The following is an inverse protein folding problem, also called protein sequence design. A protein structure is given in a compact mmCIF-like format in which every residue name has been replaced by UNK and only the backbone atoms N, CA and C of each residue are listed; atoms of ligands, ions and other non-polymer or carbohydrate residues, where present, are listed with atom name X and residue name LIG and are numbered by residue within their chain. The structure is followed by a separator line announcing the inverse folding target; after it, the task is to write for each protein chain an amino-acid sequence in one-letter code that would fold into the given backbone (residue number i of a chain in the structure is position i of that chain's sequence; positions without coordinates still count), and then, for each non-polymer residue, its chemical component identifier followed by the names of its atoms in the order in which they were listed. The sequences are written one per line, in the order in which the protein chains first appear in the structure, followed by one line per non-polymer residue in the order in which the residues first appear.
data_IF_779205347854
#
_entry.id   IF_779205347854
#
_cell.length_a   1.000
_cell.length_b   1.000
_cell.length_c   1.000
_cell.angle_alpha   90.00
_cell.angle_beta   90.00
_cell.angle_gamma   90.00
#
_symmetry.space_group_name_H-M   'P 1'
#
loop_
_entity.id
_entity.type
_entity.pdbx_description
1 polymer ?
#
# COMPACT_ATOMS: atom_id res chain seq x y z
N UNK A 1 -11.92 16.60 -5.59
CA UNK A 1 -13.58 16.44 -6.51
C UNK A 1 -13.29 18.37 -6.21
N UNK A 2 -13.23 18.97 -5.30
CA UNK A 2 -13.00 20.25 -5.77
C UNK A 2 -12.71 21.40 -7.50
N UNK A 3 -11.68 20.29 -7.67
CA UNK A 3 -10.82 21.34 -8.87
C UNK A 3 -12.00 20.60 -10.38
N UNK A 4 -13.07 20.20 -10.14
CA UNK A 4 -14.57 19.73 -11.17
C UNK A 4 -15.56 20.56 -11.01
N UNK A 5 -15.38 21.85 -9.85
CA UNK A 5 -16.68 22.09 -9.73
C UNK A 5 -17.70 21.97 -8.77
N UNK A 6 -17.25 20.50 -8.05
CA UNK A 6 -18.83 19.95 -7.19
C UNK A 6 -17.50 19.89 -5.82
N UNK A 7 -18.48 20.27 -4.70
CA UNK A 7 -18.35 20.23 -3.13
C UNK A 7 -19.52 19.08 -3.07
N UNK A 8 -18.74 17.69 -2.84
CA UNK A 8 -19.63 16.72 -2.23
C UNK A 8 -19.67 17.16 -0.98
N UNK A 9 -21.16 17.03 -0.11
CA UNK A 9 -21.12 16.77 1.23
C UNK A 9 -20.01 16.00 2.33
N UNK A 10 -19.26 16.46 2.87
CA UNK A 10 -18.56 15.13 4.01
C UNK A 10 -19.12 14.18 4.15
N UNK A 11 -20.17 14.51 4.81
CA UNK A 11 -20.60 13.30 5.50
C UNK A 11 -21.32 12.00 4.19
N UNK A 12 -21.64 12.50 3.09
CA UNK A 12 -21.87 11.44 2.16
C UNK A 12 -20.38 11.31 1.63
N UNK A 13 -19.46 11.95 1.10
CA UNK A 13 -18.12 11.21 0.81
C UNK A 13 -17.95 10.51 2.04
N UNK A 14 -17.83 10.63 3.49
CA UNK A 14 -17.38 9.54 4.20
C UNK A 14 -18.29 8.28 4.17
N UNK A 15 -19.96 8.26 4.44
CA UNK A 15 -20.49 7.21 3.34
C UNK A 15 -20.22 6.45 2.32
N UNK A 16 -19.67 7.35 1.39
CA UNK A 16 -19.58 6.92 0.16
C UNK A 16 -18.08 5.65 0.27
N UNK A 17 -17.21 6.48 0.90
CA UNK A 17 -15.82 5.80 0.89
C UNK A 17 -15.77 4.07 1.73
N UNK A 18 -16.78 4.84 3.33
CA UNK A 18 -16.56 3.57 4.27
C UNK A 18 -17.57 2.29 3.30
N UNK A 19 -18.68 2.54 2.64
CA UNK A 19 -19.37 1.18 1.81
C UNK A 19 -18.81 0.69 0.92
N UNK A 20 -17.44 2.43 0.65
CA UNK A 20 -16.57 1.22 -0.59
C UNK A 20 -15.43 0.14 -0.19
N UNK A 21 -15.09 0.38 1.09
CA UNK A 21 -14.10 -0.34 1.82
C UNK A 21 -14.96 -1.49 2.15
N UNK A 22 -16.46 -1.68 2.68
CA UNK A 22 -17.06 -2.84 3.33
C UNK A 22 -17.22 -3.82 1.73
N UNK A 23 -17.90 -3.11 0.72
CA UNK A 23 -17.71 -3.53 -0.39
C UNK A 23 -16.28 -3.82 -1.06
N UNK A 24 -15.50 -3.95 -0.83
CA UNK A 24 -14.24 -4.33 -1.47
C UNK A 24 -13.88 -5.35 -0.10
N UNK A 25 -14.60 -5.69 1.02
CA UNK A 25 -14.25 -7.10 1.54
C UNK A 25 -14.60 -7.88 0.92
N UNK A 26 -16.38 -7.86 0.38
CA UNK A 26 -17.05 -9.11 -0.34
C UNK A 26 -16.47 -9.30 -2.19
N UNK A 27 -16.10 -8.35 -2.52
CA UNK A 27 -15.87 -8.51 -3.64
C UNK A 27 -14.83 -7.37 -4.36
N UNK A 28 -13.80 -8.05 -4.62
CA UNK A 28 -12.18 -6.86 -5.07
C UNK A 28 -12.92 -5.72 -5.93
N UNK A 29 -12.99 -4.46 -6.08
CA UNK A 29 -12.59 -3.59 -6.64
C UNK A 29 -14.06 -2.75 -6.82
N UNK A 30 -15.07 -3.64 -5.93
CA UNK A 30 -16.71 -3.34 -6.06
C UNK A 30 -17.07 -1.83 -5.62
N UNK A 31 -15.77 -1.63 -4.74
CA UNK A 31 -15.93 -0.61 -3.64
C UNK A 31 -16.03 0.79 -4.58
N UNK A 32 -14.74 0.79 -5.28
CA UNK A 32 -14.85 1.77 -6.14
C UNK A 32 -15.86 2.09 -7.22
N UNK A 33 -16.48 1.38 -7.43
CA UNK A 33 -17.82 1.51 -8.32
C UNK A 33 -18.93 1.95 -7.31
N UNK A 34 -19.71 1.22 -6.54
CA UNK A 34 -20.10 1.79 -5.06
C UNK A 34 -20.05 3.12 -4.98
N UNK A 35 -18.29 3.71 -4.95
CA UNK A 35 -18.47 5.12 -4.40
C UNK A 35 -18.78 5.97 -5.27
N UNK A 36 -18.49 5.19 -6.70
CA UNK A 36 -18.95 6.50 -7.74
C UNK A 36 -20.58 6.91 -7.81
N UNK A 37 -21.06 5.06 -7.92
CA UNK A 37 -22.56 5.73 -8.04
C UNK A 37 -23.37 6.46 -6.53
N UNK A 38 -22.73 6.21 -5.71
CA UNK A 38 -23.35 6.88 -4.28
C UNK A 38 -23.14 8.37 -3.97
N UNK A 39 -21.82 8.68 -4.82
CA UNK A 39 -21.87 10.17 -5.18
C UNK A 39 -22.21 10.93 -6.14
N UNK A 40 -22.58 9.78 -7.40
CA UNK A 40 -23.03 10.24 -8.49
C UNK A 40 -25.19 10.41 -8.19
N UNK A 41 -25.55 9.68 -7.24
CA UNK A 41 -26.56 9.69 -6.54
C UNK A 41 -26.88 11.01 -5.83
N UNK A 42 -26.15 10.86 -4.19
CA UNK A 42 -26.85 11.96 -3.91
C UNK A 42 -26.21 13.25 -3.52
N UNK A 43 -24.53 13.38 -4.37
CA UNK A 43 -24.03 14.51 -4.67
C UNK A 43 -24.05 15.06 -5.97
N UNK A 44 -24.76 14.43 -7.28
CA UNK A 44 -25.19 14.50 -7.89
C UNK A 44 -23.63 14.92 -9.10
N UNK A 45 -22.52 14.21 -9.03
CA UNK A 45 -21.34 14.69 -9.34
C UNK A 45 -21.42 13.09 -10.50
N UNK A 46 -20.60 13.94 -11.93
CA UNK A 46 -20.85 12.77 -12.88
C UNK A 46 -19.71 11.80 -12.77
N UNK A 47 -20.07 10.36 -12.84
CA UNK A 47 -19.17 9.20 -12.28
C UNK A 47 -18.00 9.16 -13.45
N UNK A 48 -17.92 9.42 -14.41
CA UNK A 48 -16.90 9.51 -15.37
C UNK A 48 -15.65 10.34 -14.54
N UNK A 49 -16.00 11.79 -13.78
CA UNK A 49 -15.42 12.53 -13.34
C UNK A 49 -14.92 11.74 -12.34
N UNK A 50 -15.46 10.79 -11.03
CA UNK A 50 -14.99 10.09 -9.90
C UNK A 50 -14.10 9.43 -10.35
N UNK A 51 -14.49 8.49 -11.67
CA UNK A 51 -13.35 7.42 -12.06
C UNK A 51 -11.80 7.90 -11.86
N UNK A 52 -11.58 8.94 -12.74
CA UNK A 52 -10.42 9.62 -13.09
C UNK A 52 -9.70 10.34 -11.23
N UNK A 53 -10.93 10.60 -10.53
CA UNK A 53 -9.75 10.97 -9.06
C UNK A 53 -9.96 9.82 -8.21
N UNK A 54 -10.51 8.47 -8.80
CA UNK A 54 -10.01 7.60 -8.08
C UNK A 54 -8.47 6.81 -8.84
N UNK A 55 -8.30 6.71 -9.63
CA UNK A 55 -7.33 6.18 -10.77
C UNK A 55 -5.96 7.49 -10.08
N UNK A 56 -6.55 8.51 -10.00
CA UNK A 56 -5.21 9.31 -9.50
C UNK A 56 -4.94 8.86 -8.12
N UNK A 57 -6.30 8.52 -7.00
CA UNK A 57 -5.78 7.96 -5.38
C UNK A 57 -5.26 6.76 -5.95
N UNK A 58 -5.46 5.81 -6.84
CA UNK A 58 -4.86 4.25 -6.50
C UNK A 58 -3.12 4.72 -7.19
N UNK A 59 -2.87 5.27 -7.84
CA UNK A 59 -1.65 5.68 -8.32
C UNK A 59 -0.96 6.30 -7.55
N UNK A 60 -0.75 7.25 -6.34
CA UNK A 60 -0.60 7.36 -5.78
C UNK A 60 -0.02 6.85 -4.28
N UNK A 61 -1.38 6.22 -4.02
CA UNK A 61 -1.37 4.74 -3.38
C UNK A 61 -0.17 3.63 -3.54
N UNK A 62 0.13 3.57 -4.47
CA UNK A 62 1.26 2.47 -5.46
C UNK A 62 2.31 3.49 -5.45
N UNK A 63 3.34 4.59 -5.24
CA UNK A 63 3.68 5.40 -5.09
C UNK A 63 4.34 5.87 -4.07
N UNK A 64 3.48 5.63 -3.07
CA UNK A 64 3.90 5.72 -1.60
C UNK A 64 4.01 4.34 -0.92
N UNK A 65 3.71 3.29 -1.56
CA UNK A 65 3.89 1.84 -0.81
C UNK A 65 5.34 1.11 -1.84
N UNK A 66 5.57 1.85 -2.92
CA UNK A 66 7.46 1.92 -3.21
C UNK A 66 7.99 2.33 -2.61
N UNK A 67 7.78 4.17 -2.21
CA UNK A 67 7.97 4.55 -1.06
C UNK A 67 8.49 3.81 0.38
N UNK A 68 7.61 3.33 0.78
CA UNK A 68 7.64 2.66 2.21
C UNK A 68 8.52 1.44 1.86
N UNK A 69 8.62 0.73 0.57
CA UNK A 69 9.12 -0.71 0.61
C UNK A 69 10.60 0.03 0.49
N UNK A 70 11.06 0.91 -0.34
CA UNK A 70 12.27 2.27 -0.31
C UNK A 70 12.69 2.11 1.22
N UNK A 71 12.15 2.73 1.51
CA UNK A 71 12.21 2.73 3.28
C UNK A 71 13.02 1.76 4.27
N UNK A 72 11.89 0.50 3.91
CA UNK A 72 12.04 -0.78 4.66
C UNK A 72 13.21 -0.81 4.02
N UNK A 73 14.00 -1.29 2.75
CA UNK A 73 15.37 -1.71 2.42
C UNK A 73 16.29 -0.97 2.91
N UNK A 74 15.86 0.31 3.03
CA UNK A 74 17.23 1.32 3.31
C UNK A 74 16.99 1.27 4.83
N UNK A 75 16.38 0.89 5.87
CA UNK A 75 16.38 1.21 7.11
C UNK A 75 16.52 -0.44 7.42
N UNK A 76 16.82 -1.28 7.06
CA UNK A 76 17.20 -2.94 7.12
C UNK A 76 18.43 -3.14 6.66
N UNK A 77 19.16 -1.96 5.78
CA UNK A 77 20.12 -1.86 5.33
C UNK A 77 21.67 -2.03 6.24
N UNK A 78 21.36 -1.87 7.48
CA UNK A 78 22.06 -2.02 8.62
C UNK A 78 22.07 -3.44 9.13
N UNK A 79 20.87 -3.98 9.15
CA UNK A 79 21.46 -5.64 9.09
C UNK A 79 21.64 -5.96 8.23
N UNK A 80 21.34 -6.13 6.72
CA UNK A 80 21.75 -6.37 5.60
C UNK A 80 22.85 -5.88 5.63
N UNK A 81 24.00 -5.09 5.85
CA UNK A 81 25.09 -4.20 5.77
C UNK A 81 26.36 -5.06 6.67
N UNK A 82 25.91 -5.20 7.92
CA UNK A 82 26.65 -5.90 8.57
C UNK A 82 27.19 -7.49 8.39
N UNK A 83 26.03 -7.91 7.57
CA UNK A 83 25.97 -9.31 6.86
C UNK A 83 26.06 -8.92 5.46
N UNK A 84 26.51 -8.20 4.97
CA UNK A 84 27.02 -7.78 3.46
C UNK A 84 28.25 -7.43 3.69
N UNK A 85 28.95 -6.56 4.88
CA UNK A 85 30.25 -6.28 5.65
C UNK A 85 30.76 -7.56 5.52
N UNK A 86 30.24 -8.54 6.58
CA UNK A 86 30.77 -10.00 7.00
C UNK A 86 30.80 -10.30 5.12
N UNK A 87 30.17 -10.75 4.66
CA UNK A 87 30.03 -11.52 3.62
C UNK A 87 31.00 -10.86 2.43
N UNK A 88 31.16 -9.54 2.70
CA UNK A 88 32.36 -8.41 1.60
C UNK A 88 33.76 -8.49 2.20
N UNK A 89 33.65 -8.67 3.82
CA UNK A 89 34.94 -9.27 4.22
C UNK A 89 34.94 -10.59 3.96
N UNK A 90 34.63 -11.88 3.82
CA UNK A 90 35.07 -13.31 3.45
C UNK A 90 35.17 -12.88 2.04
N UNK A 91 34.48 -12.24 1.30
CA UNK A 91 34.69 -12.19 -0.04
C UNK A 91 36.12 -11.28 -0.73
N UNK A 92 35.85 -10.41 -0.58
CA UNK A 92 36.69 -9.63 -0.65
C UNK A 92 38.26 -9.45 -0.15
N UNK A 93 38.26 -9.46 1.49
CA UNK A 93 39.54 -9.76 2.46
C UNK A 93 40.45 -11.16 1.66
N UNK A 94 41.67 -11.43 1.42
CA UNK A 94 42.13 -12.53 1.20
C UNK A 94 43.00 -12.18 2.71
N UNK A 95 43.76 -13.88 2.98
CA UNK A 95 44.10 -14.02 4.23
C UNK A 95 45.44 -13.03 4.93
N UNK A 96 45.83 -12.37 3.83
CA UNK A 96 47.00 -10.92 4.31
C UNK A 96 46.36 -9.40 4.20
N UNK A 97 44.88 -8.87 4.39
CA UNK A 97 44.42 -8.05 4.18
C UNK A 97 44.85 -6.74 3.33
N UNK A 98 44.70 -7.59 2.47
CA UNK A 98 45.22 -6.56 0.69
C UNK A 98 43.58 -6.70 -0.20
N UNK A 99 43.20 -5.82 -0.78
CA UNK A 99 41.55 -5.78 -1.14
C UNK A 99 41.76 -6.15 -2.66
N UNK A 100 41.07 -7.00 -2.79
CA UNK A 100 40.93 -7.65 -4.27
C UNK A 100 40.27 -6.76 -4.73
N UNK A 101 40.68 -5.59 -6.25
CA UNK A 101 40.08 -4.84 -7.13
C UNK A 101 39.78 -6.30 -8.49
N UNK A 102 40.34 -7.39 -8.41
CA UNK A 102 39.72 -8.30 -9.37
C UNK A 102 38.34 -8.91 -9.14
N UNK A 103 38.13 -9.18 -7.76
CA UNK A 103 36.77 -9.72 -7.40
C UNK A 103 35.70 -8.46 -7.49
N UNK A 104 35.78 -7.29 -7.64
CA UNK A 104 35.37 -6.37 -7.38
C UNK A 104 34.80 -5.77 -9.32
N UNK A 105 35.60 -6.07 -10.21
CA UNK A 105 35.31 -6.10 -11.70
C UNK A 105 34.42 -6.82 -11.74
N UNK A 106 34.40 -8.33 -11.57
CA UNK A 106 33.83 -10.15 -11.34
C UNK A 106 32.77 -9.51 -11.54
N UNK A 107 31.97 -9.10 -10.75
CA UNK A 107 30.75 -8.84 -9.69
C UNK A 107 30.17 -7.93 -10.32
N UNK A 108 30.86 -6.61 -10.65
CA UNK A 108 30.12 -5.42 -11.27
C UNK A 108 29.94 -6.21 -12.64
N UNK A 109 30.54 -6.72 -13.22
CA UNK A 109 30.31 -7.68 -14.69
C UNK A 109 29.12 -8.71 -14.49
N UNK A 110 29.45 -9.45 -13.37
CA UNK A 110 27.97 -10.16 -13.12
C UNK A 110 26.88 -9.85 -13.03
N UNK A 111 26.57 -8.35 -11.97
CA UNK A 111 25.73 -7.59 -12.02
C UNK A 111 24.71 -6.89 -13.16
N UNK A 112 26.21 -6.28 -14.06
CA UNK A 112 25.49 -5.84 -15.52
C UNK A 112 25.38 -6.90 -16.36
N UNK A 113 25.65 -8.08 -16.50
CA UNK A 113 25.38 -9.21 -17.05
C UNK A 113 23.93 -9.51 -16.69
N UNK A 114 23.48 -9.80 -15.22
CA UNK A 114 22.05 -10.20 -14.67
C UNK A 114 21.00 -8.41 -15.07
N UNK A 115 21.55 -7.29 -15.15
CA UNK A 115 20.69 -6.27 -15.41
C UNK A 115 20.51 -6.35 -16.95
N UNK A 116 21.60 -6.64 -17.92
CA UNK A 116 21.44 -6.64 -19.03
C UNK A 116 20.40 -8.24 -19.48
N UNK A 117 20.69 -9.15 -19.04
CA UNK A 117 19.35 -10.12 -19.06
C UNK A 117 18.26 -9.89 -18.87
N UNK A 118 18.25 -9.18 -17.65
CA UNK A 118 17.09 -8.77 -17.00
C UNK A 118 16.13 -7.87 -18.14
N UNK A 119 16.94 -7.01 -18.64
CA UNK A 119 16.39 -5.80 -19.98
C UNK A 119 16.24 -6.78 -20.94
N UNK A 120 16.88 -7.94 -21.39
CA UNK A 120 16.69 -8.91 -22.50
C UNK A 120 15.31 -9.86 -22.25
N UNK A 121 15.29 -10.15 -20.73
CA UNK A 121 14.36 -10.82 -20.30
C UNK A 121 13.03 -10.01 -20.39
N UNK A 122 12.76 -8.84 -20.57
CA UNK A 122 11.52 -8.11 -20.52
C UNK A 122 11.28 -7.73 -21.83
N UNK A 123 12.18 -7.78 -22.92
CA UNK A 123 11.80 -7.62 -24.13
C UNK A 123 11.57 -8.84 -24.97
N UNK A 124 12.24 -9.98 -24.38
CA UNK A 124 11.94 -11.29 -25.09
C UNK A 124 10.72 -11.99 -24.70
N UNK A 125 9.87 -11.71 -23.69
CA UNK A 125 8.82 -12.56 -22.77
C UNK A 125 7.99 -11.25 -22.51
N UNK A 126 7.85 -10.17 -23.52
CA UNK A 126 6.60 -9.58 -23.77
C UNK A 126 5.48 -9.86 -23.75
N UNK A 127 4.89 -11.21 -24.04
CA UNK A 127 3.66 -12.27 -23.93
C UNK A 127 3.79 -12.65 -22.38
N UNK A 128 4.49 -12.99 -21.70
CA UNK A 128 4.24 -13.46 -19.90
C UNK A 128 3.62 -12.11 -19.23
N UNK A 129 1.80 -12.92 -18.50
CA UNK A 129 0.85 -12.08 -18.04
C UNK A 129 1.80 -11.68 -17.54
N UNK A 130 2.84 -11.52 -16.15
CA UNK A 130 3.82 -10.24 -15.34
C UNK A 130 4.13 -9.35 -16.31
N UNK A 131 4.57 -9.37 -17.24
CA UNK A 131 5.11 -8.34 -18.53
C UNK A 131 3.90 -7.06 -18.39
N UNK A 132 2.61 -7.68 -19.12
CA UNK A 132 1.60 -7.25 -19.70
C UNK A 132 1.03 -6.79 -18.22
N UNK A 133 0.83 -7.01 -16.82
CA UNK A 133 0.57 -6.39 -15.73
C UNK A 133 1.52 -5.16 -15.06
N UNK A 134 3.13 -5.57 -15.57
CA UNK A 134 3.87 -4.59 -14.96
C UNK A 134 3.74 -3.03 -15.97
N UNK A 135 2.99 -3.37 -17.52
CA UNK A 135 2.99 -2.23 -18.10
C UNK A 135 1.96 -1.66 -17.55
N UNK A 136 0.89 -2.71 -17.25
CA UNK A 136 -0.69 -2.34 -16.93
C UNK A 136 -0.30 -1.10 -15.88
N UNK A 137 0.23 -1.87 -14.92
CA UNK A 137 0.73 -1.28 -13.71
C UNK A 137 1.40 0.55 -13.41
N UNK A 138 2.45 -0.28 -14.43
CA UNK A 138 3.25 1.75 -15.28
C UNK A 138 2.43 2.68 -15.69
N UNK A 139 1.22 1.77 -16.67
CA UNK A 139 0.33 3.13 -17.91
C UNK A 139 -0.69 3.47 -16.55
N UNK A 140 -1.25 2.39 -15.71
CA UNK A 140 -2.35 3.45 -14.53
C UNK A 140 -1.46 4.32 -13.43
N UNK A 141 -0.32 4.40 -13.38
CA UNK A 141 0.45 5.08 -12.23
C UNK A 141 0.96 6.86 -13.53
N UNK A 142 1.17 6.39 -14.64
CA UNK A 142 0.93 7.61 -15.13
C UNK A 142 0.11 8.25 -15.32
N UNK A 143 -1.26 7.68 -15.70
CA UNK A 143 -2.65 8.77 -16.27
C UNK A 143 -2.67 9.00 -14.84
N UNK A 144 -2.85 8.00 -13.57
CA UNK A 144 -2.86 8.94 -12.26
C UNK A 144 -2.39 10.26 -11.77
N UNK A 145 -1.18 9.84 -12.50
CA UNK A 145 -0.14 11.09 -12.10
C UNK A 145 -0.21 12.59 -13.23
N UNK A 146 0.13 11.77 -14.15
CA UNK A 146 -0.56 13.33 -14.91
C UNK A 146 -1.83 13.44 -14.78
N UNK A 147 -2.84 13.03 -14.00
CA UNK A 147 -4.29 13.70 -13.20
C UNK A 147 -3.96 14.29 -12.17
N UNK A 148 -2.65 14.17 -11.37
CA UNK A 148 -3.12 15.50 -10.21
C UNK A 148 -2.36 16.33 -10.71
N UNK A 149 -1.53 16.66 -11.86
CA UNK A 149 -1.33 17.78 -12.15
C UNK A 149 -2.75 18.78 -12.37
N UNK A 150 -3.42 18.35 -12.78
CA UNK A 150 -5.48 19.10 -12.73
C UNK A 150 -5.94 19.09 -11.45
N UNK A 151 -5.21 18.90 -10.18
CA UNK A 151 -5.34 19.33 -9.06
C UNK A 151 -5.30 20.97 -8.16
N UNK A 152 -6.51 21.59 -7.66
CA UNK A 152 -6.41 22.57 -7.36
C UNK A 152 -5.28 23.20 -6.17
N UNK A 153 -5.18 21.94 -5.17
CA UNK A 153 -4.99 21.87 -3.92
C UNK A 153 -3.67 20.51 -3.77
N UNK A 154 -2.54 20.74 -4.77
CA UNK A 154 -1.66 19.66 -4.53
C UNK A 154 -1.13 19.22 -3.34
N UNK A 155 -0.50 20.23 -2.59
CA UNK A 155 0.33 20.53 -1.53
C UNK A 155 -1.00 19.57 -0.19
N UNK A 156 -2.27 19.97 -0.50
CA UNK A 156 -3.16 19.29 0.75
C UNK A 156 -3.84 17.70 0.03
N UNK A 157 -3.56 16.92 -1.04
CA UNK A 157 -3.81 16.44 -1.26
C UNK A 157 -2.66 15.27 -0.91
N UNK A 158 -1.07 15.81 -1.40
CA UNK A 158 -0.05 15.17 -0.58
C UNK A 158 0.26 14.88 0.68
N UNK A 159 -0.46 16.15 1.24
CA UNK A 159 -0.16 15.91 3.17
C UNK A 159 -0.93 14.97 3.44
N UNK A 160 -2.40 14.65 2.71
CA UNK A 160 -3.15 13.63 3.42
C UNK A 160 -2.52 12.47 2.73
N UNK A 161 -2.21 12.42 2.27
CA UNK A 161 -1.94 10.89 1.57
C UNK A 161 -0.15 10.42 2.22
N UNK A 162 0.65 11.32 2.52
CA UNK A 162 1.31 11.32 3.52
C UNK A 162 1.03 10.72 4.72
N UNK A 163 0.10 11.35 5.56
CA UNK A 163 -0.77 11.65 6.80
C UNK A 163 -1.12 9.63 6.84
N UNK A 164 -1.54 9.69 5.77
CA UNK A 164 -2.34 8.27 5.82
C UNK A 164 -1.43 7.02 5.76
N UNK A 165 -0.36 7.06 5.21
CA UNK A 165 0.68 6.47 4.97
C UNK A 165 1.42 6.13 6.35
N UNK A 166 2.06 7.05 7.01
CA UNK A 166 2.77 7.75 8.48
C UNK A 166 1.11 6.44 9.27
N UNK A 167 -0.06 7.03 9.02
CA UNK A 167 -0.86 6.33 10.38
C UNK A 167 -0.99 5.15 10.34
N UNK A 168 -0.64 4.32 9.00
CA UNK A 168 -0.74 2.78 9.25
C UNK A 168 0.64 2.19 9.36
N UNK A 169 1.75 3.46 9.51
CA UNK A 169 3.06 2.89 9.72
C UNK A 169 2.79 2.46 12.00
N UNK A 170 2.46 4.11 11.98
CA UNK A 170 1.80 4.06 13.61
C UNK A 170 0.82 2.96 13.94
N UNK A 171 -0.12 2.70 13.30
CA UNK A 171 -0.99 1.82 12.93
C UNK A 171 -0.12 0.41 13.58
N UNK A 172 0.74 -0.19 12.97
CA UNK A 172 1.47 -1.45 12.33
C UNK A 172 2.01 -1.47 13.48
N UNK A 173 2.75 -0.37 13.93
CA UNK A 173 3.89 -0.07 15.46
C UNK A 173 3.50 -0.66 16.48
N UNK A 174 1.79 0.18 16.84
CA UNK A 174 1.36 -0.37 17.50
C UNK A 174 1.04 -1.50 17.83
N UNK A 175 0.14 -2.17 16.39
CA UNK A 175 -0.28 -3.54 16.31
C UNK A 175 0.92 -4.51 16.74
N UNK A 176 2.19 -4.34 16.66
CA UNK A 176 2.90 -5.11 16.70
C UNK A 176 3.37 -5.05 18.30
N UNK A 177 2.79 -3.49 19.22
CA UNK A 177 3.16 -2.85 20.77
C UNK A 177 2.32 -3.73 21.65
N UNK A 178 0.95 -4.62 20.49
CA UNK A 178 -0.16 -5.27 21.44
C UNK A 178 -0.04 -6.64 21.76
N UNK A 179 0.85 -7.51 21.10
CA UNK A 179 1.16 -8.72 21.14
C UNK A 179 2.88 -9.28 22.31
N UNK A 180 2.55 -9.59 23.09
CA UNK A 180 3.67 -10.29 24.24
C UNK A 180 4.84 -11.10 23.09
N UNK A 181 5.65 -10.27 23.40
CA UNK A 181 7.00 -11.20 22.35
C UNK A 181 7.07 -10.40 21.17
N UNK A 182 6.29 -9.26 20.56
CA UNK A 182 6.74 -8.65 19.64
C UNK A 182 6.70 -6.66 19.96
N UNK A 183 6.86 -6.97 21.57
CA UNK A 183 7.15 -5.65 21.74
C UNK A 183 8.27 -4.86 21.72
N UNK A 184 9.54 -5.34 21.68
CA UNK A 184 10.75 -4.72 21.34
C UNK A 184 10.64 -4.72 19.90
N UNK A 185 9.85 -4.68 19.13
CA UNK A 185 10.31 -4.14 17.67
C UNK A 185 10.02 -2.59 17.28
N UNK A 186 11.10 -2.25 16.59
CA UNK A 186 11.05 -0.70 16.41
C UNK A 186 9.83 -0.39 15.37
N UNK A 187 9.90 0.99 15.02
CA UNK A 187 9.46 1.51 13.84
C UNK A 187 10.00 1.12 12.59
N UNK A 188 11.39 0.41 12.27
CA UNK A 188 12.31 -0.13 11.14
C UNK A 188 10.97 -1.42 10.95
N UNK A 189 11.09 -2.29 11.85
CA UNK A 189 10.40 -3.49 12.30
C UNK A 189 9.24 -3.30 11.48
N UNK A 190 8.30 -2.65 11.97
CA UNK A 190 7.07 -1.99 11.69
C UNK A 190 6.87 -1.60 10.27
N UNK A 191 7.66 -0.70 9.57
CA UNK A 191 7.83 -0.36 8.35
C UNK A 191 8.23 -1.68 7.12
N UNK A 192 8.88 -2.38 7.53
CA UNK A 192 8.92 -3.35 6.42
C UNK A 192 7.83 -4.84 7.21
N UNK A 193 7.10 -5.01 7.96
CA UNK A 193 5.88 -5.34 8.89
C UNK A 193 4.86 -5.01 7.37
N UNK A 194 4.97 -3.97 7.49
CA UNK A 194 3.87 -3.00 6.80
C UNK A 194 3.74 -3.30 4.96
N UNK A 195 5.31 -2.86 4.88
CA UNK A 195 5.60 -3.33 3.41
C UNK A 195 5.25 -4.32 2.56
N UNK A 196 6.40 -5.78 3.26
CA UNK A 196 5.64 -6.90 2.95
C UNK A 196 3.91 -7.20 3.43
N UNK A 197 2.96 -6.87 4.43
CA UNK A 197 2.11 -7.57 4.23
C UNK A 197 1.23 -6.75 3.65
N UNK A 198 0.95 -5.35 2.97
CA UNK A 198 0.16 -4.99 2.06
C UNK A 198 0.56 -5.54 0.45
N UNK A 199 1.52 -6.54 0.70
CA UNK A 199 2.02 -7.61 -0.65
C UNK A 199 0.46 -8.32 -0.45
N UNK A 200 0.26 -8.97 0.37
CA UNK A 200 -0.81 -9.89 1.09
C UNK A 200 -2.09 -9.16 0.57
N UNK A 201 -2.21 -7.91 0.73
CA UNK A 201 -3.70 -7.29 0.41
C UNK A 201 -4.12 -7.22 -1.20
N UNK A 202 -2.88 -7.40 -2.24
CA UNK A 202 -2.78 -7.33 -3.37
C UNK A 202 -2.55 -8.44 -3.90
N UNK A 203 -2.39 -9.49 -3.03
CA UNK A 203 -2.26 -11.05 -3.47
C UNK A 203 -3.53 -11.70 -3.71
N UNK A 204 -4.19 -11.09 -2.08
CA UNK A 204 -5.52 -11.98 -1.81
C UNK A 204 -6.93 -10.45 -2.10
N UNK A 205 -8.43 -11.02 -2.08
CA UNK A 205 -9.32 -10.70 -1.67
C UNK A 205 -9.25 -9.56 -0.71
N UNK A 206 -9.03 -8.47 0.04
CA UNK A 206 -9.08 -7.71 1.22
C UNK A 206 -8.12 -8.21 2.12
N UNK A 207 -6.85 -9.03 2.10
CA UNK A 207 -5.57 -9.49 2.23
C UNK A 207 -5.76 -10.94 2.97
N UNK A 208 -6.90 -11.17 3.42
CA UNK A 208 -7.24 -12.74 4.07
C UNK A 208 -6.21 -13.75 4.28
N UNK A 209 -5.77 -13.99 5.28
CA UNK A 209 -4.54 -14.74 5.89
C UNK A 209 -3.27 -14.65 4.80
N UNK A 210 -2.94 -14.12 3.87
CA UNK A 210 -1.75 -13.65 3.18
C UNK A 210 -1.28 -12.47 4.11
N UNK A 211 -2.22 -11.50 4.67
CA UNK A 211 -1.44 -10.67 5.49
C UNK A 211 -0.74 -10.82 6.40
N UNK A 212 -1.27 -11.85 7.23
CA UNK A 212 -1.00 -12.59 8.46
C UNK A 212 0.53 -13.02 8.29
N UNK A 213 0.41 -14.21 6.96
CA UNK A 213 0.82 -14.66 6.04
C UNK A 213 2.54 -14.21 6.11
N UNK A 214 2.41 -12.57 5.01
CA UNK A 214 3.46 -11.95 4.77
C UNK A 214 4.43 -11.31 6.01
N UNK A 215 3.18 -10.70 6.98
CA UNK A 215 3.63 -10.22 8.19
C UNK A 215 4.57 -11.55 9.22
N UNK A 216 4.04 -12.26 9.12
CA UNK A 216 4.69 -13.47 9.86
C UNK A 216 6.54 -13.78 9.35
N UNK A 217 6.50 -14.07 8.02
CA UNK A 217 7.19 -13.97 7.22
C UNK A 217 8.82 -13.12 7.29
N UNK A 218 8.25 -11.90 7.29
CA UNK A 218 8.93 -11.12 7.70
C UNK A 218 9.47 -10.49 9.05
N UNK A 219 8.40 -10.65 9.93
CA UNK A 219 8.86 -10.78 11.72
C UNK A 219 10.23 -11.99 12.01
N UNK A 220 9.83 -12.94 11.43
CA UNK A 220 10.78 -13.90 11.49
C UNK A 220 12.03 -13.64 11.07
N UNK A 221 12.58 -12.63 10.55
CA UNK A 221 14.01 -12.17 9.97
C UNK A 221 14.19 -10.98 11.62
N UNK A 222 13.27 -10.77 12.20
CA UNK A 222 13.46 -9.68 13.42
C UNK A 222 13.16 -10.65 14.50
N UNK A 223 13.91 -11.99 14.45
CA UNK A 223 13.92 -12.81 15.41
C UNK A 223 12.70 -13.38 16.26
N UNK A 224 11.41 -12.81 15.56
CA UNK A 224 10.04 -13.64 16.15
C UNK A 224 9.23 -14.78 15.68
N UNK A 225 9.12 -15.92 16.64
CA UNK A 225 8.55 -17.11 16.03
C UNK A 225 7.67 -16.82 14.72
N UNK A 226 7.63 -17.50 14.21
CA UNK A 226 5.89 -17.40 12.86
C UNK A 226 5.08 -17.53 13.49
N UNK A 227 4.29 -18.66 14.25
CA UNK A 227 3.44 -18.59 15.14
C UNK A 227 2.93 -17.41 15.58
N UNK A 228 4.10 -16.78 16.18
CA UNK A 228 3.53 -14.99 16.91
C UNK A 228 3.39 -14.26 15.84
N UNK A 229 4.02 -13.74 15.18
CA UNK A 229 3.96 -13.03 14.10
C UNK A 229 2.91 -13.10 13.58
N UNK A 230 2.07 -14.44 13.24
CA UNK A 230 1.21 -14.92 12.21
C UNK A 230 0.06 -14.65 13.17
N UNK A 231 -0.14 -14.48 14.56
CA UNK A 231 -1.23 -14.12 15.63
C UNK A 231 -1.17 -12.62 15.50
N UNK A 232 0.37 -12.12 15.57
CA UNK A 232 -0.46 -10.48 15.42
C UNK A 232 -0.69 -9.82 14.19
N UNK A 233 -0.26 -9.99 13.04
CA UNK A 233 -0.58 -10.43 11.56
C UNK A 233 -2.14 -10.56 11.63
N UNK A 234 -2.88 -11.79 12.04
CA UNK A 234 -3.68 -12.07 12.19
C UNK A 234 -4.74 -10.80 13.35
N UNK A 235 -4.31 -10.37 14.49
CA UNK A 235 -5.23 -9.62 14.99
C UNK A 235 -4.98 -8.24 14.37
N UNK A 236 -4.04 -7.81 13.52
CA UNK A 236 -4.28 -6.21 13.11
C UNK A 236 -5.01 -6.24 11.97
N UNK A 237 -4.92 -7.27 11.35
CA UNK A 237 -6.21 -7.43 10.02
C UNK A 237 -7.62 -8.05 10.80
N UNK A 238 -7.71 -8.77 11.45
CA UNK A 238 -8.79 -8.69 12.27
C UNK A 238 -9.47 -7.48 13.11
N UNK A 239 -9.08 -6.54 13.39
CA UNK A 239 -8.93 -5.44 13.73
C UNK A 239 -9.24 -4.10 12.37
N UNK A 240 -8.53 -4.06 12.00
CA UNK A 240 -9.15 -3.50 10.21
C UNK A 240 -10.46 -3.85 9.73
N UNK A 241 -10.41 -5.43 9.89
CA UNK A 241 -11.76 -5.61 8.86
C UNK A 241 -13.02 -5.16 9.87
N UNK A 242 -12.54 -5.83 11.32
CA UNK A 242 -13.63 -5.25 12.46
C UNK A 242 -14.49 -4.00 12.09
N UNK A 243 -13.52 -3.12 12.22
CA UNK A 243 -13.85 -1.61 12.17
C UNK A 243 -14.85 -1.63 10.76
N UNK A 244 -13.95 -1.76 9.44
CA UNK A 244 -14.41 -1.33 8.24
C UNK A 244 -16.27 -2.42 8.37
N UNK A 245 -16.21 -3.26 8.71
CA UNK A 245 -17.56 -3.90 8.58
C UNK A 245 -18.60 -3.44 9.54
N UNK A 246 -18.46 -2.99 10.71
CA UNK A 246 -19.29 -2.41 12.03
C UNK A 246 -19.35 -0.86 11.29
N UNK A 247 -18.58 -0.31 10.99
CA UNK A 247 -18.37 1.33 10.38
C UNK A 247 -19.24 1.37 9.59
N UNK A 248 -19.11 0.11 9.04
CA UNK A 248 -18.99 0.06 6.69
C UNK A 248 -20.57 -0.03 6.97
N UNK A 249 -20.99 -1.15 7.67
CA UNK A 249 -22.90 -1.26 7.83
C UNK A 249 -23.62 0.21 8.43
N UNK A 250 -22.83 0.75 9.43
CA UNK A 250 -23.80 1.77 9.94
C UNK A 250 -23.78 2.67 9.19
N UNK A 251 -22.56 3.02 8.34
CA UNK A 251 -22.93 3.78 6.83
C UNK A 251 -24.29 3.00 6.28
N UNK A 252 -23.96 2.35 5.69
CA UNK A 252 -25.14 1.83 5.00
C UNK A 252 -26.66 2.18 5.14
N UNK A 253 -26.83 2.10 6.54
CA UNK A 253 -27.68 2.26 7.23
C UNK A 253 -28.20 3.75 7.06
N UNK A 254 -26.97 4.60 7.62
CA UNK A 254 -27.33 6.03 8.07
C UNK A 254 -27.22 6.78 6.75
N UNK A 255 -26.89 6.35 5.49
CA UNK A 255 -26.95 7.14 4.41
C UNK A 255 -28.03 7.53 3.74
N UNK A 256 -29.31 6.88 3.78
CA UNK A 256 -30.30 7.05 3.10
C UNK A 256 -31.06 7.70 4.10
N UNK A 257 -31.04 7.76 5.78
CA UNK A 257 -31.49 8.11 6.68
C UNK A 257 -31.16 9.90 6.77
N UNK A 258 -30.27 10.05 6.71
CA UNK A 258 -29.35 11.82 6.78
C UNK A 258 -30.32 11.71 5.21
N UNK A 259 -29.60 11.68 4.29
CA UNK A 259 -30.02 12.04 3.14
C UNK A 259 -31.85 12.70 2.97
N UNK A 260 -32.51 11.70 3.26
CA UNK A 260 -34.03 11.92 3.81
C UNK A 260 -34.50 13.32 4.16
N UNK A 261 -33.08 13.36 5.80
CA UNK A 261 -33.64 14.96 6.48
C UNK A 261 -33.49 15.98 5.74
N UNK A 262 -32.32 16.23 4.89
CA UNK A 262 -31.09 17.48 4.39
C UNK A 262 -32.41 17.43 3.30
N UNK A 263 -32.86 16.62 2.98
CA UNK A 263 -34.17 16.87 1.51
C UNK A 263 -35.47 17.60 2.24
N UNK A 264 -35.88 17.42 3.21
CA UNK A 264 -36.62 17.75 3.96
C UNK A 264 -36.65 19.17 4.60
N UNK A 265 -35.28 19.85 4.84
CA UNK A 265 -34.58 21.04 5.25
C UNK A 265 -34.84 22.05 3.96
N UNK A 266 -33.91 21.51 2.68
CA UNK A 266 -33.98 21.92 1.65
C UNK A 266 -35.54 22.30 1.22
N UNK A 267 -36.67 21.83 1.80
CA UNK A 267 -38.23 22.36 1.12
C UNK A 267 -39.04 23.07 1.71
N UNK A 268 -38.20 23.71 3.34
CA UNK A 268 -38.66 24.49 4.31
C UNK A 268 -38.66 25.57 3.67
#
# INVERSE_FOLDING_TARGET
MEPMGYHPGFANSFFAVMIGYLANLAVPRLGEVLKCTILAKYEKVPAEKLVGTIVAERAFDVISLGIVFLLAFTLQFEIVGEYGKQLFQELFQTKGGNFSYTKLIVIGLIILAFLLALKFWFKQFAHLKLVILFKKILHGIWEGLSSVNKLKNKGLFLFYSIGIWLLYIIGTWVGLSATVGTEHLGIADALSALAFASIGMIVTPGGIGAYAFFMAKVLEKSEVPFELGFANGTLQWFAQFLIVLIVGIICVLALPVYNKRNIHESNQ
#
